data_IF_669235002276
#
_entry.id   IF_669235002276
#
_cell.length_a   1.000
_cell.length_b   1.000
_cell.length_c   1.000
_cell.angle_alpha   90.00
_cell.angle_beta   90.00
_cell.angle_gamma   90.00
#
_symmetry.space_group_name_H-M   'P 1'
#
loop_
_entity.id
_entity.type
_entity.pdbx_description
1 polymer ?
#
# COMPACT_ATOMS: atom_id res chain seq x y z
N UNK A 1 -2.03 2.51 1.41
CA UNK A 1 -2.74 1.40 0.80
C UNK A 1 -3.66 1.21 2.09
N UNK A 2 -5.50 1.93 1.81
CA UNK A 2 -6.49 1.84 2.80
C UNK A 2 -6.91 0.29 2.45
N UNK A 3 -7.63 -0.05 3.87
CA UNK A 3 -8.03 -1.21 3.27
C UNK A 3 -9.29 -1.82 4.62
N UNK A 4 -10.53 -1.99 4.08
CA UNK A 4 -11.60 -2.52 4.91
C UNK A 4 -10.94 -4.48 5.25
N UNK A 5 -11.96 -5.02 4.98
CA UNK A 5 -11.86 -6.73 5.48
C UNK A 5 -11.82 -7.04 4.16
N UNK A 6 -10.25 -7.57 3.88
CA UNK A 6 -9.82 -7.98 2.65
C UNK A 6 -9.16 -8.94 2.80
N UNK A 7 -8.89 -9.71 3.43
CA UNK A 7 -8.10 -11.27 3.73
C UNK A 7 -8.16 -12.18 2.45
N UNK A 8 -9.01 -11.87 1.72
CA UNK A 8 -9.12 -12.83 0.46
C UNK A 8 -8.30 -12.27 -0.61
N UNK A 9 -7.89 -11.17 -0.48
CA UNK A 9 -7.52 -10.54 -1.96
C UNK A 9 -6.51 -9.30 -1.21
N UNK A 10 -6.33 -9.20 0.48
CA UNK A 10 -4.63 -8.25 0.42
C UNK A 10 -3.72 -9.23 0.10
N UNK A 11 -3.47 -10.36 -0.03
CA UNK A 11 -1.86 -10.70 0.06
C UNK A 11 -1.74 -11.08 -1.23
N UNK A 12 -2.33 -11.05 -2.29
CA UNK A 12 -2.07 -10.88 -4.11
C UNK A 12 -1.66 -9.08 -3.90
N UNK A 13 -2.41 -8.47 -3.39
CA UNK A 13 -2.06 -7.11 -3.35
C UNK A 13 -0.33 -6.68 -2.98
N UNK A 14 -0.29 -7.28 -1.84
CA UNK A 14 0.71 -7.10 -0.67
C UNK A 14 1.93 -8.02 -1.75
N UNK A 15 1.51 -8.71 -2.14
CA UNK A 15 2.74 -9.77 -3.08
C UNK A 15 3.03 -9.10 -4.03
N UNK A 16 2.49 -8.56 -5.00
CA UNK A 16 3.24 -7.84 -6.07
C UNK A 16 3.87 -6.50 -5.76
N UNK A 17 3.77 -5.98 -4.42
CA UNK A 17 4.65 -4.46 -4.28
C UNK A 17 5.95 -4.63 -3.11
N UNK A 18 5.53 -6.06 -2.74
CA UNK A 18 6.78 -6.19 -1.48
C UNK A 18 8.16 -6.62 -1.61
N UNK A 19 8.58 -7.36 -3.04
CA UNK A 19 9.56 -7.42 -3.20
C UNK A 19 10.66 -6.24 -3.84
N UNK A 20 9.90 -5.31 -4.14
CA UNK A 20 10.31 -3.84 -5.22
C UNK A 20 10.32 -3.07 -4.07
N UNK A 21 9.26 -2.86 -3.63
CA UNK A 21 9.03 -1.55 -2.61
C UNK A 21 9.94 -1.33 -1.10
N UNK A 22 10.40 -0.31 -0.78
CA UNK A 22 10.76 -0.03 0.81
C UNK A 22 10.22 -0.07 1.73
N UNK A 23 9.12 0.42 1.63
CA UNK A 23 7.88 0.40 2.56
C UNK A 23 6.60 0.07 2.24
N UNK A 24 6.06 -0.53 3.00
CA UNK A 24 4.45 -0.65 2.79
C UNK A 24 3.59 -0.05 3.99
N UNK A 25 2.52 1.06 3.88
CA UNK A 25 1.81 1.20 5.11
C UNK A 25 0.48 0.82 4.88
N UNK A 26 -0.31 0.33 5.43
CA UNK A 26 -1.73 -0.31 5.60
C UNK A 26 -2.41 0.53 6.64
N UNK A 27 -3.37 1.13 6.20
CA UNK A 27 -4.26 1.70 7.26
C UNK A 27 -5.69 1.46 6.97
N UNK A 28 -5.94 -0.02 7.79
CA UNK A 28 -7.11 -0.77 8.30
C UNK A 28 -8.35 0.42 8.98
N UNK A 29 -9.14 0.27 8.56
CA UNK A 29 -10.82 0.61 9.31
C UNK A 29 -10.30 -0.48 10.38
N UNK A 30 -10.68 0.24 12.03
CA UNK A 30 -10.58 -0.12 13.11
C UNK A 30 -11.32 -1.43 13.63
N UNK A 31 -12.65 -1.68 13.27
CA UNK A 31 -13.32 -2.58 13.44
C UNK A 31 -13.13 -3.84 12.08
N UNK A 32 -12.15 -3.72 11.66
CA UNK A 32 -11.48 -5.02 11.02
C UNK A 32 -11.07 -5.67 11.62
N UNK A 33 -11.80 -7.56 11.33
CA UNK A 33 -11.49 -8.24 12.49
C UNK A 33 -10.73 -9.98 11.54
N UNK A 34 -10.88 -9.49 10.40
CA UNK A 34 -11.26 -10.83 9.34
C UNK A 34 -9.32 -11.62 9.08
N UNK A 35 -8.77 -11.01 10.00
CA UNK A 35 -6.76 -11.71 9.81
C UNK A 35 -6.26 -10.84 8.70
N UNK A 36 -6.80 -9.37 8.00
CA UNK A 36 -6.52 -8.63 6.86
C UNK A 36 -4.69 -8.12 7.75
N UNK A 37 -4.89 -7.71 8.82
CA UNK A 37 -3.67 -7.10 9.89
C UNK A 37 -2.89 -8.00 9.72
N UNK A 38 -2.89 -9.20 10.05
CA UNK A 38 -1.54 -10.48 10.51
C UNK A 38 -1.20 -10.60 8.99
N UNK A 39 -1.99 -10.77 7.74
CA UNK A 39 -1.70 -11.10 6.76
C UNK A 39 -0.38 -9.70 6.13
N UNK A 40 -0.78 -8.69 6.01
CA UNK A 40 0.13 -7.00 6.27
C UNK A 40 1.35 -7.42 7.22
N UNK A 41 1.21 -8.11 8.20
CA UNK A 41 2.40 -7.95 9.12
C UNK A 41 3.00 -8.88 8.63
N UNK A 42 2.60 -10.13 8.06
CA UNK A 42 3.44 -11.21 7.21
C UNK A 42 4.58 -10.66 6.14
N UNK A 43 4.22 -9.49 5.00
CA UNK A 43 4.66 -8.63 4.57
C UNK A 43 5.55 -7.30 5.19
N UNK A 44 5.62 -7.79 6.19
CA UNK A 44 6.76 -6.45 6.67
C UNK A 44 5.79 -4.96 7.00
N UNK A 45 4.51 -4.67 6.32
CA UNK A 45 4.11 -4.08 6.60
C UNK A 45 3.35 -2.85 7.52
N UNK A 46 3.41 -1.76 7.38
CA UNK A 46 3.61 -0.77 8.76
C UNK A 46 1.66 -0.90 8.90
N UNK A 47 1.20 -1.33 10.30
CA UNK A 47 -0.72 -1.54 9.84
C UNK A 47 -0.71 -0.03 11.12
N UNK A 48 -1.48 0.43 10.90
CA UNK A 48 -2.48 1.38 11.39
C UNK A 48 -4.20 1.12 11.23
N UNK A 49 -4.85 1.04 12.47
CA UNK A 49 -6.01 1.18 12.24
C UNK A 49 -6.83 2.29 12.82
N UNK A 50 -7.55 2.90 12.07
CA UNK A 50 -8.26 4.55 11.84
C UNK A 50 -9.55 4.16 11.65
N UNK A 51 -10.62 5.25 12.24
CA UNK A 51 -11.81 5.08 12.09
C UNK A 51 -11.85 5.52 10.79
N UNK A 52 -13.00 4.99 10.05
CA UNK A 52 -13.35 5.22 8.35
C UNK A 52 -13.71 6.85 8.26
N UNK A 53 -13.38 7.40 7.59
CA UNK A 53 -13.36 8.76 7.64
C UNK A 53 -13.47 9.16 6.11
N UNK A 54 -13.94 8.18 5.15
CA UNK A 54 -13.60 8.75 3.66
C UNK A 54 -12.40 8.02 3.16
N UNK A 55 -13.17 7.90 1.47
CA UNK A 55 -11.75 7.69 1.20
C UNK A 55 -10.74 8.70 0.82
N UNK A 56 -10.95 9.90 0.97
CA UNK A 56 -9.70 11.07 0.70
C UNK A 56 -8.96 11.05 1.82
N UNK A 57 -9.61 11.44 3.31
CA UNK A 57 -8.70 11.70 4.27
C UNK A 57 -8.22 10.52 4.83
N UNK A 58 -9.08 9.23 4.29
CA UNK A 58 -8.11 7.65 4.71
C UNK A 58 -6.68 7.40 3.61
N UNK A 59 -7.09 7.90 2.60
CA UNK A 59 -5.74 7.56 1.44
C UNK A 59 -4.73 9.13 2.26
N UNK A 60 -4.97 10.07 2.68
CA UNK A 60 -4.51 11.10 3.21
C UNK A 60 -4.18 10.72 4.28
N UNK A 61 -4.12 10.11 5.31
CA UNK A 61 -3.96 9.71 6.62
C UNK A 61 -2.40 8.73 6.00
N UNK A 62 -3.18 7.73 5.13
CA UNK A 62 -1.92 6.68 4.74
C UNK A 62 -0.41 7.09 4.13
N UNK A 63 -1.05 8.12 2.97
CA UNK A 63 0.38 9.11 2.77
C UNK A 63 1.10 9.84 4.18
N UNK A 64 0.53 10.49 4.74
CA UNK A 64 1.09 10.84 5.68
C UNK A 64 2.23 10.60 6.16
N UNK A 65 1.69 8.92 6.94
CA UNK A 65 2.87 8.16 7.42
C UNK A 65 3.68 7.30 6.53
N UNK A 66 3.86 8.19 5.62
CA UNK A 66 5.29 7.74 4.43
C UNK A 66 6.33 7.87 4.33
N UNK A 67 7.48 7.59 4.24
CA UNK A 67 8.56 8.04 4.83
C UNK A 67 9.33 8.55 3.89
N UNK A 68 9.43 7.77 2.76
CA UNK A 68 9.82 7.59 1.63
C UNK A 68 9.34 8.93 0.46
N UNK A 69 10.27 9.17 -0.17
CA UNK A 69 9.73 10.40 -1.37
C UNK A 69 8.76 10.24 -2.46
N UNK A 70 8.77 8.87 -2.78
CA UNK A 70 7.52 8.69 -4.03
C UNK A 70 6.98 7.34 -2.78
N UNK A 71 5.26 7.82 -3.73
CA UNK A 71 4.50 6.56 -2.96
C UNK A 71 3.84 6.29 -4.19
N UNK A 72 3.03 5.13 -4.02
CA UNK A 72 2.37 4.30 -4.68
C UNK A 72 1.16 4.35 -3.85
N UNK A 73 -0.10 4.84 -4.39
CA UNK A 73 -1.27 4.51 -4.08
C UNK A 73 -1.86 3.36 -5.06
N UNK A 74 -2.29 2.29 -3.84
CA UNK A 74 -2.76 0.88 -4.18
C UNK A 74 -4.03 0.56 -3.31
N UNK A 75 -5.38 0.18 -3.53
CA UNK A 75 -5.93 -0.64 -3.32
C UNK A 75 -6.10 -2.06 -2.73
N UNK A 76 -6.66 -2.47 -1.49
CA UNK A 76 -5.87 -4.09 -0.89
C UNK A 76 -6.57 -5.03 -2.12
N UNK A 77 -7.69 -4.58 -3.32
CA UNK A 77 -7.69 -5.51 -4.32
C UNK A 77 -7.05 -5.36 -5.38
N UNK A 78 -6.06 -4.49 -5.77
CA UNK A 78 -5.41 -4.13 -6.83
C UNK A 78 -4.32 -5.08 -6.55
N UNK A 79 -3.42 -4.91 -7.88
CA UNK A 79 -2.80 -6.10 -8.07
C UNK A 79 -1.64 -5.62 -9.07
N UNK A 80 -0.09 -4.99 -8.63
CA UNK A 80 0.72 -4.42 -9.70
C UNK A 80 1.28 -5.40 -10.49
N UNK A 81 1.48 -5.34 -12.24
CA UNK A 81 1.37 -6.31 -12.98
C UNK A 81 3.07 -6.10 -13.09
N UNK A 82 3.82 -6.98 -13.65
CA UNK A 82 5.32 -6.91 -13.68
C UNK A 82 5.77 -6.08 -14.85
N UNK A 83 4.97 -5.78 -15.80
CA UNK A 83 5.06 -4.39 -16.63
C UNK A 83 4.75 -3.00 -16.33
N UNK A 84 4.00 -3.16 -14.90
CA UNK A 84 3.98 -1.44 -14.16
C UNK A 84 4.36 -1.85 -13.71
N UNK A 85 5.26 -3.01 -13.27
CA UNK A 85 6.49 -2.21 -11.73
C UNK A 85 7.52 -2.06 -13.00
N UNK A 86 7.26 -2.20 -13.81
CA UNK A 86 8.18 -1.71 -14.92
C UNK A 86 8.40 -0.15 -15.17
N UNK A 87 7.23 0.02 -15.79
CA UNK A 87 6.98 1.17 -15.98
C UNK A 87 7.17 2.35 -14.76
N UNK A 88 6.41 1.92 -13.49
CA UNK A 88 6.49 2.69 -12.54
C UNK A 88 8.56 3.10 -12.31
N UNK A 89 9.17 2.03 -12.05
CA UNK A 89 10.62 2.29 -12.27
C UNK A 89 11.15 3.07 -13.16
N UNK A 90 11.07 2.94 -14.23
CA UNK A 90 11.50 3.61 -15.17
C UNK A 90 11.00 5.08 -15.54
N UNK A 91 9.90 5.63 -14.90
CA UNK A 91 9.22 6.67 -14.68
C UNK A 91 10.42 7.14 -13.32
N UNK A 92 10.43 6.92 -12.33
CA UNK A 92 11.12 7.28 -11.19
C UNK A 92 12.52 7.45 -11.18
N UNK A 93 13.05 6.55 -12.10
CA UNK A 93 14.74 6.72 -13.04
C UNK A 93 14.82 8.22 -13.37
N UNK A 94 13.51 8.24 -14.51
CA UNK A 94 13.79 9.04 -15.64
C UNK A 94 13.02 10.74 -14.33
N UNK A 95 12.50 10.40 -13.78
CA UNK A 95 12.87 11.84 -12.72
C UNK A 95 13.75 12.36 -12.09
N UNK A 96 14.27 11.27 -11.72
CA UNK A 96 15.64 11.78 -10.52
C UNK A 96 16.96 12.15 -11.68
N UNK A 97 16.45 11.78 -12.59
CA UNK A 97 17.75 12.23 -13.81
C UNK A 97 17.21 13.59 -14.32
N UNK A 98 16.13 14.24 -14.11
CA UNK A 98 15.63 15.68 -14.61
C UNK A 98 16.08 16.69 -13.36
N UNK A 99 16.91 17.38 -13.79
CA UNK A 99 17.21 18.89 -12.81
C UNK A 99 16.07 19.61 -12.30
#
# INVERSE_FOLDING_TARGET
>A
MISGPESRRIRRALESVAGWTTEIIVVLNEEVADGTDQIAHEFGAKVYRERWKGYVPQKNSAAEKASQPWLLGLDADEVVSPGLQCEIADAIAAEARCP
#
